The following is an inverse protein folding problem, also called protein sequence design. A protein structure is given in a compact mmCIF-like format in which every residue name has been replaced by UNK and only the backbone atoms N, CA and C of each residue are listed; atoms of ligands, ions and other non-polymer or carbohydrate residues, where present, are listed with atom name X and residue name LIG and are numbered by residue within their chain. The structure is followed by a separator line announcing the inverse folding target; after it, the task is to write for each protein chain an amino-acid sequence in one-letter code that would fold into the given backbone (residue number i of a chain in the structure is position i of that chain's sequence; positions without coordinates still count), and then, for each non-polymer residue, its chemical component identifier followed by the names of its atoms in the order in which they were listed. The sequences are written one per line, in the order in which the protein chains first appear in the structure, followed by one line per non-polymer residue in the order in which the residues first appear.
data_IF_268069500379
#
_entry.id   IF_268069500379
#
_cell.length_a   1.000
_cell.length_b   1.000
_cell.length_c   1.000
_cell.angle_alpha   90.00
_cell.angle_beta   90.00
_cell.angle_gamma   90.00
#
_symmetry.space_group_name_H-M   'P 1'
#
loop_
_entity.id
_entity.type
_entity.pdbx_description
1 polymer ?
#
# COMPACT_ATOMS: atom_id res chain seq x y z
N UNK A 1 1.46 -26.89 34.15
CA UNK A 1 0.69 -26.92 32.60
C UNK A 1 2.18 -26.23 31.54
N UNK A 2 2.62 -26.53 31.18
CA UNK A 2 3.71 -26.20 30.37
C UNK A 2 2.31 -25.08 29.33
N UNK A 3 2.50 -23.49 28.82
CA UNK A 3 1.47 -22.98 27.99
C UNK A 3 2.41 -23.52 26.97
N UNK A 4 1.96 -24.20 25.95
CA UNK A 4 2.06 -24.24 24.88
C UNK A 4 2.63 -22.55 24.01
N UNK A 5 3.75 -22.91 23.40
CA UNK A 5 4.23 -21.63 22.54
C UNK A 5 3.27 -20.82 21.72
N UNK A 6 2.66 -19.96 21.76
CA UNK A 6 2.06 -19.30 20.67
C UNK A 6 2.26 -19.84 19.56
N UNK A 7 1.05 -20.28 18.30
CA UNK A 7 1.59 -20.31 17.31
C UNK A 7 2.18 -19.08 16.25
N UNK A 8 3.28 -19.04 15.67
CA UNK A 8 3.72 -17.90 15.04
C UNK A 8 4.28 -18.48 13.70
N UNK A 9 4.17 -17.38 12.70
CA UNK A 9 4.50 -17.87 11.53
C UNK A 9 6.26 -17.64 11.16
N UNK A 10 6.42 -19.54 11.08
CA UNK A 10 8.18 -19.23 10.55
C UNK A 10 8.78 -20.06 9.70
N UNK A 11 9.79 -19.47 8.66
CA UNK A 11 10.27 -20.49 7.53
C UNK A 11 11.74 -19.89 7.53
N UNK A 12 11.88 -21.46 7.08
CA UNK A 12 13.60 -21.70 6.66
C UNK A 12 14.21 -21.12 5.60
N UNK A 13 15.29 -20.73 5.24
CA UNK A 13 15.34 -19.62 4.25
C UNK A 13 15.01 -20.55 2.75
N UNK A 14 15.23 -21.49 3.32
CA UNK A 14 14.15 -22.54 1.78
C UNK A 14 13.12 -22.34 1.13
N UNK A 15 12.24 -22.22 2.54
CA UNK A 15 10.78 -22.26 2.42
C UNK A 15 10.42 -20.95 2.13
N UNK A 16 11.44 -19.58 2.86
CA UNK A 16 11.30 -18.19 2.37
C UNK A 16 11.37 -18.38 1.07
N UNK A 17 11.85 -18.65 -0.22
CA UNK A 17 12.20 -18.30 -1.21
C UNK A 17 11.36 -19.10 -1.83
N UNK A 18 10.73 -20.44 -1.53
CA UNK A 18 9.96 -21.36 -2.25
C UNK A 18 8.30 -20.43 -2.20
N UNK A 19 7.69 -19.74 -0.64
CA UNK A 19 7.15 -18.84 -0.70
C UNK A 19 7.13 -18.01 -1.70
N UNK A 20 8.29 -17.37 -1.51
CA UNK A 20 8.01 -15.78 -2.17
C UNK A 20 8.15 -16.43 -3.82
N UNK A 21 8.50 -17.08 -4.70
CA UNK A 21 7.79 -17.71 -5.69
C UNK A 21 6.55 -18.26 -5.89
N UNK A 22 5.84 -18.82 -5.20
CA UNK A 22 4.14 -19.34 -4.88
C UNK A 22 3.69 -18.22 -4.53
N UNK A 23 3.81 -17.01 -4.10
CA UNK A 23 3.34 -16.22 -3.78
C UNK A 23 3.32 -14.66 -4.61
N UNK A 24 4.34 -14.76 -5.96
CA UNK A 24 4.31 -14.39 -7.02
C UNK A 24 3.60 -14.31 -8.03
N UNK A 25 3.44 -15.80 -8.66
CA UNK A 25 2.44 -16.63 -9.07
C UNK A 25 1.09 -16.07 -9.00
N UNK A 26 0.89 -16.22 -7.55
CA UNK A 26 -0.51 -16.20 -6.94
C UNK A 26 -1.32 -14.57 -6.96
N UNK A 27 -0.16 -13.74 -7.10
CA UNK A 27 -0.55 -12.28 -6.88
C UNK A 27 -0.96 -11.88 -8.43
N UNK A 28 0.46 -12.10 -9.21
CA UNK A 28 0.16 -12.54 -11.00
C UNK A 28 -1.44 -12.86 -11.49
N UNK A 29 -1.76 -14.38 -10.95
CA UNK A 29 -3.15 -13.95 -11.01
C UNK A 29 -4.23 -13.51 -10.34
N UNK A 30 -3.74 -12.79 -9.02
CA UNK A 30 -4.88 -12.05 -8.64
C UNK A 30 -4.72 -10.79 -9.51
N UNK A 31 -4.14 -10.28 -9.99
CA UNK A 31 -3.73 -9.04 -11.06
C UNK A 31 -4.03 -9.49 -12.55
N UNK A 32 -4.61 -10.50 -12.93
CA UNK A 32 -4.72 -10.68 -14.43
C UNK A 32 -3.78 -10.52 -14.95
N UNK A 33 -2.63 -10.62 -14.64
CA UNK A 33 -0.85 -10.11 -15.01
C UNK A 33 -0.27 -11.89 -15.76
N UNK A 34 0.31 -11.56 -16.79
CA UNK A 34 1.06 -12.81 -17.27
C UNK A 34 1.96 -13.47 -15.86
N UNK A 35 2.24 -14.62 -15.88
CA UNK A 35 3.37 -15.20 -15.49
C UNK A 35 4.32 -15.34 -15.36
N UNK A 36 5.39 -13.93 -13.80
CA UNK A 36 6.57 -14.03 -14.70
C UNK A 36 6.82 -12.28 -14.87
N UNK A 37 5.72 -12.02 -14.54
CA UNK A 37 5.65 -10.39 -15.04
C UNK A 37 5.79 -9.77 -13.51
N UNK A 38 5.24 -10.75 -11.97
CA UNK A 38 5.47 -10.03 -11.23
C UNK A 38 6.82 -11.20 -10.59
N UNK A 39 7.15 -10.78 -9.65
CA UNK A 39 8.41 -11.33 -8.96
C UNK A 39 8.12 -10.66 -7.29
N UNK A 40 8.61 -11.12 -6.15
CA UNK A 40 8.37 -11.13 -5.09
C UNK A 40 10.00 -11.46 -4.38
N UNK A 41 10.88 -10.41 -5.13
CA UNK A 41 12.72 -10.27 -4.24
C UNK A 41 12.67 -11.06 -2.77
N UNK A 42 13.29 -12.24 -2.36
CA UNK A 42 13.66 -11.81 -1.09
C UNK A 42 15.28 -11.69 -0.53
N UNK A 43 15.45 -11.04 0.10
CA UNK A 43 16.72 -10.42 0.92
C UNK A 43 16.97 -11.31 2.26
N UNK A 44 18.01 -12.47 1.87
CA UNK A 44 18.16 -13.04 3.39
C UNK A 44 19.07 -12.38 3.70
N UNK A 45 19.52 -12.29 4.60
CA UNK A 45 20.92 -11.93 5.56
C UNK A 45 20.92 -12.80 6.96
N UNK A 46 21.83 -12.92 7.42
CA UNK A 46 22.37 -14.15 8.66
C UNK A 46 20.88 -13.95 9.55
N UNK A 47 20.68 -12.35 10.11
CA UNK A 47 19.23 -11.94 11.06
C UNK A 47 18.34 -11.83 10.70
N UNK A 48 18.06 -11.41 9.41
CA UNK A 48 17.04 -10.90 8.23
C UNK A 48 17.01 -11.49 7.66
N UNK A 49 15.26 -11.10 6.80
CA UNK A 49 14.92 -11.53 5.98
C UNK A 49 13.44 -10.43 5.19
N UNK A 50 13.53 -10.01 3.88
CA UNK A 50 12.31 -9.19 3.91
C UNK A 50 12.26 -9.89 2.18
N UNK A 51 10.83 -9.39 2.25
CA UNK A 51 10.41 -9.86 0.55
C UNK A 51 9.57 -8.26 0.26
N UNK A 52 9.78 -8.14 -0.70
CA UNK A 52 9.34 -6.65 -1.50
C UNK A 52 8.91 -6.95 -2.79
N UNK A 53 7.90 -6.10 -3.33
CA UNK A 53 7.14 -6.41 -4.32
C UNK A 53 8.37 -5.94 -6.20
N UNK A 54 8.53 -6.64 -6.86
CA UNK A 54 9.26 -6.88 -8.00
C UNK A 54 9.13 -6.91 -9.31
N UNK A 55 9.68 -7.21 -10.28
CA UNK A 55 9.11 -7.93 -11.08
C UNK A 55 9.35 -7.32 -12.61
N UNK A 56 8.56 -7.31 -14.11
CA UNK A 56 8.76 -6.52 -15.42
C UNK A 56 7.77 -5.74 -15.18
N UNK A 57 6.57 -6.27 -14.56
CA UNK A 57 5.63 -4.98 -14.18
C UNK A 57 5.75 -3.93 -13.37
N UNK A 58 6.22 -4.07 -12.54
CA UNK A 58 6.88 -2.66 -11.38
C UNK A 58 7.94 -1.90 -11.85
N UNK A 59 7.17 -0.57 -11.34
CA UNK A 59 7.94 0.61 -11.44
C UNK A 59 8.61 1.12 -9.89
N UNK A 60 9.71 1.75 -10.01
CA UNK A 60 10.04 2.17 -9.11
C UNK A 60 9.80 3.84 -9.09
N UNK A 61 8.98 4.06 -7.93
CA UNK A 61 8.46 5.21 -6.85
C UNK A 61 9.23 6.15 -5.85
N UNK A 62 8.98 7.55 -6.09
CA UNK A 62 9.13 8.57 -5.02
C UNK A 62 8.34 7.64 -3.81
N UNK A 63 8.68 7.58 -2.39
CA UNK A 63 8.12 7.63 -1.19
C UNK A 63 7.60 9.23 -0.43
N UNK A 64 6.46 9.09 -0.16
CA UNK A 64 6.48 10.31 1.37
C UNK A 64 7.34 9.95 2.27
N UNK A 65 7.78 8.96 2.46
CA UNK A 65 9.40 8.87 3.37
C UNK A 65 9.58 7.53 3.05
N UNK A 66 11.18 7.73 3.26
CA UNK A 66 11.52 6.50 3.24
C UNK A 66 12.59 6.10 1.86
N UNK A 67 13.10 5.16 1.71
CA UNK A 67 13.68 5.00 0.02
C UNK A 67 12.68 4.67 -1.00
N UNK A 68 12.92 5.41 -2.27
CA UNK A 68 12.04 4.59 -2.90
C UNK A 68 11.96 3.00 -3.28
N UNK A 69 10.67 2.80 -3.71
CA UNK A 69 10.24 1.45 -3.74
C UNK A 69 9.00 1.05 -5.02
N UNK A 70 9.24 -0.35 -5.16
CA UNK A 70 8.28 -1.02 -5.92
C UNK A 70 6.89 -0.91 -5.96
N UNK A 71 6.47 -0.76 -7.23
CA UNK A 71 4.97 -0.86 -7.12
C UNK A 71 4.61 -1.22 -8.37
N UNK A 72 3.38 -2.08 -8.56
CA UNK A 72 2.66 -2.82 -9.46
C UNK A 72 1.10 -2.07 -9.93
N UNK A 73 0.92 -2.26 -10.97
CA UNK A 73 -0.27 -2.00 -11.40
C UNK A 73 -1.30 -2.36 -10.59
N UNK A 74 -2.86 -2.22 -10.33
CA UNK A 74 -3.93 -2.91 -9.58
C UNK A 74 -4.69 -2.91 -10.42
N UNK A 75 -4.82 -1.66 -11.14
CA UNK A 75 -6.34 -1.01 -12.53
C UNK A 75 -6.31 -0.04 -12.83
N UNK A 76 -7.07 0.25 -14.05
CA UNK A 76 -7.32 2.04 -14.25
C UNK A 76 -8.51 2.31 -13.40
N UNK A 77 -8.41 3.57 -13.29
CA UNK A 77 -9.49 4.61 -12.75
C UNK A 77 -9.90 5.25 -13.28
N UNK A 78 -9.35 6.25 -13.96
CA UNK A 78 -9.72 6.79 -15.26
C UNK A 78 -8.91 7.49 -16.08
N UNK A 79 -9.06 7.26 -17.56
CA UNK A 79 -8.19 8.01 -18.40
C UNK A 79 -7.17 7.17 -18.57
N UNK A 80 -5.74 7.71 -18.20
CA UNK A 80 -4.31 6.78 -18.11
C UNK A 80 -4.10 6.80 -16.44
N UNK A 81 -4.95 7.04 -15.70
CA UNK A 81 -4.46 7.26 -14.26
C UNK A 81 -4.83 5.59 -13.51
N UNK A 82 -3.96 5.23 -12.84
CA UNK A 82 -4.03 3.69 -12.25
C UNK A 82 -3.67 3.46 -11.21
N UNK A 83 -4.08 2.71 -10.34
CA UNK A 83 -3.94 2.26 -8.92
C UNK A 83 -2.81 1.69 -9.23
N UNK A 84 -1.94 1.72 -8.09
CA UNK A 84 -0.73 1.06 -7.86
C UNK A 84 -1.09 0.79 -7.00
N UNK A 85 0.01 -1.03 -6.59
CA UNK A 85 0.02 -1.74 -4.83
C UNK A 85 1.72 -1.53 -4.46
N UNK A 86 2.26 -1.25 -3.89
CA UNK A 86 3.22 -1.79 -2.85
C UNK A 86 2.96 -2.50 -1.85
N UNK A 87 4.26 -3.37 -1.88
CA UNK A 87 4.19 -4.59 -0.78
C UNK A 87 5.77 -4.98 -0.38
N UNK A 88 5.78 -5.04 1.20
CA UNK A 88 6.94 -5.62 1.76
C UNK A 88 6.73 -5.88 3.08
N UNK A 89 7.75 -7.06 3.43
CA UNK A 89 7.43 -7.53 4.92
C UNK A 89 9.00 -7.59 4.98
N UNK A 90 8.84 -7.80 6.60
CA UNK A 90 10.07 -8.13 7.37
C UNK A 90 10.04 -9.29 8.22
N UNK A 91 10.99 -10.18 8.54
CA UNK A 91 11.21 -11.39 9.03
C UNK A 91 12.39 -11.41 9.73
N UNK A 92 12.69 -11.57 11.10
CA UNK A 92 13.89 -11.62 11.73
C UNK A 92 13.79 -13.08 12.54
N UNK A 93 15.83 -13.34 12.72
CA UNK A 93 15.92 -14.82 13.24
C UNK A 93 16.48 -14.70 14.33
N UNK A 94 16.70 -14.97 15.99
CA UNK A 94 16.87 -14.97 16.69
C UNK A 94 18.89 -15.87 16.50
N UNK A 95 19.45 -15.37 17.17
CA UNK A 95 20.42 -16.16 17.79
C UNK A 95 20.70 -17.91 17.97
N UNK A 96 21.17 -18.75 16.80
CA UNK A 96 20.96 -19.91 17.05
C UNK A 96 19.68 -20.57 16.46
N UNK A 97 18.83 -19.58 16.01
CA UNK A 97 17.27 -20.46 15.40
C UNK A 97 18.04 -20.14 13.48
N UNK A 98 17.13 -21.67 13.31
CA UNK A 98 17.02 -21.76 11.99
C UNK A 98 16.36 -21.62 11.05
N UNK A 99 15.19 -20.26 11.59
CA UNK A 99 13.88 -19.79 11.03
C UNK A 99 13.99 -18.63 11.60
N UNK A 100 13.11 -17.79 10.10
CA UNK A 100 12.55 -16.29 10.29
C UNK A 100 11.47 -16.49 10.84
N UNK A 101 11.31 -15.52 12.13
CA UNK A 101 9.31 -15.33 12.35
C UNK A 101 9.12 -13.97 11.81
N UNK A 102 7.94 -13.88 11.38
CA UNK A 102 7.24 -12.54 10.68
C UNK A 102 7.63 -11.78 11.73
N UNK A 103 7.97 -10.55 11.56
CA UNK A 103 7.57 -8.91 12.79
C UNK A 103 6.86 -8.30 11.69
N UNK A 104 6.84 -7.96 10.23
CA UNK A 104 5.94 -6.60 10.07
C UNK A 104 5.52 -7.08 8.57
N UNK A 105 4.29 -6.48 7.84
CA UNK A 105 3.68 -6.71 6.46
C UNK A 105 3.29 -5.47 6.20
N UNK A 106 3.79 -4.66 5.14
CA UNK A 106 2.57 -3.51 4.47
C UNK A 106 2.37 -3.58 2.94
N UNK A 107 1.38 -3.27 3.46
CA UNK A 107 0.56 -3.21 1.75
C UNK A 107 0.47 -1.61 2.05
N UNK A 108 0.66 -1.19 0.08
CA UNK A 108 0.31 -0.04 -0.44
C UNK A 108 -0.31 0.53 -1.09
N UNK A 109 -1.44 1.32 -1.37
CA UNK A 109 -2.50 1.84 -2.44
C UNK A 109 -1.19 3.82 -2.90
N UNK A 110 -1.00 3.23 -3.94
CA UNK A 110 -0.63 4.54 -4.54
C UNK A 110 -1.75 4.94 -5.86
N UNK A 111 -1.22 6.34 -6.75
CA UNK A 111 -2.55 6.73 -8.15
C UNK A 111 -1.20 7.25 -8.37
N UNK A 112 -1.44 7.29 -9.63
CA UNK A 112 -0.39 7.34 -10.74
C UNK A 112 -0.63 6.93 -11.74
N UNK A 113 0.00 8.23 -13.06
CA UNK A 113 0.46 7.59 -14.16
C UNK A 113 1.76 6.56 -14.57
N UNK A 114 1.61 6.01 -15.63
CA UNK A 114 2.39 5.37 -15.86
C UNK A 114 3.63 5.86 -16.41
N UNK A 115 5.04 5.35 -15.60
CA UNK A 115 6.35 6.11 -15.69
C UNK A 115 6.49 7.52 -15.05
N UNK A 116 5.51 7.51 -14.39
CA UNK A 116 5.88 8.99 -13.44
C UNK A 116 6.29 8.59 -12.14
N UNK A 117 7.40 9.20 -11.52
CA UNK A 117 7.97 8.96 -10.27
C UNK A 117 7.69 9.11 -9.20
N UNK A 118 6.42 9.95 -9.40
CA UNK A 118 5.57 10.39 -7.89
C UNK A 118 4.05 10.13 -8.53
N UNK A 119 3.62 9.11 -6.98
CA UNK A 119 2.60 8.79 -7.09
C UNK A 119 2.28 8.55 -5.73
N UNK A 120 1.36 9.32 -5.30
CA UNK A 120 0.56 9.83 -3.84
C UNK A 120 0.42 8.70 -3.31
N UNK A 121 0.47 8.53 -1.94
CA UNK A 121 0.17 7.11 -1.03
C UNK A 121 -1.58 7.83 -0.63
N UNK A 122 -2.17 6.81 -0.97
CA UNK A 122 -3.63 6.88 -0.79
C UNK A 122 -3.59 6.38 0.60
N UNK A 123 -3.53 5.08 0.75
CA UNK A 123 -3.81 4.60 2.07
C UNK A 123 -2.49 3.43 2.36
N UNK A 124 -2.83 2.63 3.31
CA UNK A 124 -1.91 1.22 3.76
C UNK A 124 -2.58 0.51 4.60
N UNK A 125 -2.38 -0.83 4.08
CA UNK A 125 -3.05 -1.95 5.07
C UNK A 125 -1.70 -2.39 6.08
N UNK A 126 -1.29 -2.43 7.46
CA UNK A 126 -0.14 -2.84 8.25
C UNK A 126 -0.84 -4.24 8.81
N UNK A 127 0.19 -5.13 9.05
CA UNK A 127 -0.22 -6.51 10.33
C UNK A 127 1.39 -6.80 10.47
N UNK A 128 1.29 -6.20 11.95
CA UNK A 128 1.99 -6.55 13.39
C UNK A 128 2.22 -7.77 13.93
N UNK A 129 3.23 -8.44 13.34
CA UNK A 129 3.56 -9.95 14.56
C UNK A 129 3.85 -10.28 15.67
N UNK A 130 3.53 -10.68 16.53
CA UNK A 130 3.58 -10.80 17.90
C UNK A 130 5.36 -10.27 18.36
N UNK A 131 6.41 -10.17 17.35
CA UNK A 131 7.67 -10.17 18.28
C UNK A 131 8.30 -8.89 17.33
N UNK A 132 7.37 -7.90 17.07
CA UNK A 132 7.81 -6.57 16.69
C UNK A 132 7.46 -6.35 17.90
N UNK A 133 8.47 -4.97 18.33
CA UNK A 133 8.61 -3.79 19.43
C UNK A 133 7.18 -2.95 19.64
N UNK A 134 6.98 -2.74 18.30
CA UNK A 134 5.78 -2.45 18.36
C UNK A 134 4.22 -2.97 18.55
N UNK A 135 4.35 -4.33 18.72
CA UNK A 135 3.14 -5.48 18.99
C UNK A 135 2.14 -4.90 20.21
N UNK A 136 2.42 -3.81 21.33
CA UNK A 136 1.50 -3.68 22.54
C UNK A 136 0.92 -2.40 21.86
N UNK A 137 1.76 -1.79 20.85
CA UNK A 137 0.61 -0.59 20.43
C UNK A 137 -0.52 -1.09 19.34
N UNK A 138 -0.53 -1.97 18.76
CA UNK A 138 -1.31 -2.78 17.87
C UNK A 138 -2.60 -3.78 18.27
N UNK A 139 -3.43 -3.46 17.94
CA UNK A 139 -4.63 -4.83 17.93
C UNK A 139 -3.90 -5.92 17.19
N UNK A 140 -3.85 -7.28 17.29
CA UNK A 140 -3.16 -8.57 16.77
C UNK A 140 -3.97 -8.05 15.13
N UNK A 141 -4.59 -7.64 14.46
CA UNK A 141 -5.70 -7.67 13.23
C UNK A 141 -4.66 -7.03 12.04
N UNK A 142 -4.76 -6.98 11.13
CA UNK A 142 -4.74 -6.10 9.89
C UNK A 142 -4.94 -4.20 10.34
N UNK A 143 -4.40 -3.33 10.14
CA UNK A 143 -4.87 -1.98 10.09
C UNK A 143 -4.65 -1.34 8.93
N UNK A 144 -6.36 -0.35 8.78
CA UNK A 144 -5.78 0.35 7.38
C UNK A 144 -5.70 1.88 8.04
N UNK A 145 -4.86 2.85 7.85
CA UNK A 145 -4.22 3.79 7.51
C UNK A 145 -4.23 4.56 6.25
N UNK A 146 -5.06 5.58 6.83
CA UNK A 146 -5.44 6.96 5.40
C UNK A 146 -4.31 7.63 5.30
N UNK A 147 -3.16 7.50 4.21
CA UNK A 147 -2.06 8.42 4.03
C UNK A 147 -2.81 9.72 3.25
N UNK A 148 -4.01 10.14 2.69
CA UNK A 148 -3.90 11.06 1.53
C UNK A 148 -3.30 12.42 2.27
N UNK A 149 -3.75 12.85 3.53
CA UNK A 149 -3.64 14.12 4.55
C UNK A 149 -2.23 14.31 4.40
N UNK A 150 -1.02 12.81 4.91
CA UNK A 150 -0.01 12.88 4.59
C UNK A 150 0.94 13.00 3.36
N UNK A 151 0.05 13.01 2.27
CA UNK A 151 0.71 13.03 0.87
C UNK A 151 0.25 14.69 0.48
N UNK A 152 -0.98 14.59 0.90
CA UNK A 152 -1.13 16.39 0.54
C UNK A 152 -0.52 17.52 1.52
N UNK A 153 0.28 16.98 2.35
CA UNK A 153 1.02 17.94 3.38
C UNK A 153 2.32 18.15 2.77
N UNK A 154 2.52 16.97 1.77
CA UNK A 154 4.12 16.77 0.95
C UNK A 154 4.15 17.62 0.26
N UNK A 155 2.64 17.50 -0.69
CA UNK A 155 2.38 18.18 -2.17
C UNK A 155 2.37 19.81 -1.82
N UNK A 156 2.63 20.33 -0.49
CA UNK A 156 2.75 22.00 -0.47
C UNK A 156 3.33 22.65 -1.72
N UNK A 157 3.02 23.34 -2.19
CA UNK A 157 3.19 24.11 -3.13
C UNK A 157 3.66 25.24 -2.19
N UNK A 158 4.50 25.78 -2.13
CA UNK A 158 4.42 27.32 -1.14
C UNK A 158 3.16 28.73 -2.18
N UNK A 159 2.37 29.28 -1.40
CA UNK A 159 1.55 29.69 -2.16
C UNK A 159 2.24 30.70 -2.91
N UNK A 160 2.18 31.44 -3.97
CA UNK A 160 3.31 32.55 -4.71
C UNK A 160 3.42 33.60 -3.84
N UNK A 161 4.67 34.40 -3.65
CA UNK A 161 5.01 35.19 -2.58
C UNK A 161 4.01 36.76 -3.17
N UNK A 162 3.34 37.73 -2.43
CA UNK A 162 2.73 38.81 -3.00
C UNK A 162 3.60 39.23 -4.10
N UNK A 163 4.81 39.28 -3.99
CA UNK A 163 5.53 39.96 -5.41
C UNK A 163 5.70 38.92 -6.61
N UNK A 164 5.35 37.86 -6.37
CA UNK A 164 5.54 37.09 -7.72
C UNK A 164 4.03 36.98 -8.49
N UNK A 165 3.44 37.49 -7.60
CA UNK A 165 1.72 37.56 -8.16
C UNK A 165 1.37 38.33 -9.94
N UNK A 166 1.74 37.80 -10.84
CA UNK A 166 1.31 38.18 -11.85
C UNK A 166 -0.04 39.18 -11.61
N UNK A 167 0.28 39.96 -11.69
CA UNK A 167 -1.33 41.65 -11.67
C UNK A 167 -2.69 40.84 -12.30
N UNK A 168 -3.39 40.04 -11.77
CA UNK A 168 -4.40 39.27 -12.22
C UNK A 168 -5.29 40.22 -12.74
N UNK A 169 -5.32 40.79 -13.73
CA UNK A 169 -6.45 40.65 -14.73
C UNK A 169 -7.72 41.39 -14.14
N UNK A 170 -8.12 42.69 -13.84
CA UNK A 170 -9.30 42.93 -13.22
C UNK A 170 -10.33 42.39 -13.27
N UNK A 171 -10.93 41.83 -12.44
CA UNK A 171 -12.27 40.91 -13.05
C UNK A 171 -13.23 42.09 -12.75
N UNK A 172 -14.59 42.82 -13.13
CA UNK A 172 -15.86 43.17 -12.90
C UNK A 172 -16.31 42.09 -11.97
N UNK A 173 -17.15 43.27 -10.96
CA UNK A 173 -17.83 42.83 -9.76
C UNK A 173 -18.73 42.21 -10.40
N UNK A 174 -18.92 40.61 -9.90
CA UNK A 174 -20.42 40.23 -10.10
C UNK A 174 -20.01 39.35 -11.68
N UNK A 175 -19.03 39.21 -12.19
CA UNK A 175 -18.49 38.19 -13.02
C UNK A 175 -18.55 36.63 -12.68
N UNK A 176 -19.11 35.65 -12.99
CA UNK A 176 -19.04 34.63 -12.41
C UNK A 176 -17.35 33.90 -13.01
N UNK A 177 -16.50 33.96 -11.65
CA UNK A 177 -15.12 33.54 -11.84
C UNK A 177 -15.61 31.99 -11.82
N UNK A 178 -15.23 31.33 -12.90
CA UNK A 178 -15.36 30.32 -13.51
C UNK A 178 -13.25 29.93 -13.15
N UNK A 179 -13.39 29.31 -11.88
CA UNK A 179 -12.05 29.11 -11.60
C UNK A 179 -11.70 27.72 -12.07
N UNK A 180 -10.27 28.21 -12.79
CA UNK A 180 -9.98 26.85 -13.80
C UNK A 180 -9.52 25.46 -12.81
N UNK A 181 -10.35 24.77 -13.39
CA UNK A 181 -9.99 23.24 -12.64
C UNK A 181 -8.98 22.79 -13.40
N UNK A 182 -7.99 22.25 -12.69
CA UNK A 182 -7.05 21.31 -12.73
C UNK A 182 -7.17 20.12 -12.36
N UNK A 183 -5.81 19.13 -12.89
CA UNK A 183 -6.46 17.74 -12.61
C UNK A 183 -5.18 17.57 -11.14
N UNK A 184 -5.56 17.35 -10.17
CA UNK A 184 -5.20 16.87 -9.27
C UNK A 184 -5.22 15.53 -8.60
N UNK A 185 -3.71 14.75 -8.81
CA UNK A 185 -3.88 12.95 -8.62
C UNK A 185 -4.43 12.82 -7.37
N UNK A 186 -4.19 13.24 -6.44
CA UNK A 186 -4.67 13.34 -4.63
C UNK A 186 -5.61 14.08 -4.47
N UNK A 187 -6.11 15.40 -4.71
CA UNK A 187 -6.99 16.23 -4.46
C UNK A 187 -8.34 15.46 -5.46
N UNK A 188 -8.27 14.87 -6.26
CA UNK A 188 -9.23 15.02 -7.30
C UNK A 188 -9.97 13.31 -7.30
N UNK A 189 -8.89 12.54 -6.38
CA UNK A 189 -9.41 11.45 -6.31
C UNK A 189 -10.73 11.14 -5.12
N UNK A 190 -11.60 10.75 -5.79
CA UNK A 190 -13.16 10.47 -4.41
C UNK A 190 -12.45 9.18 -3.72
N UNK A 191 -11.42 9.42 -2.94
CA UNK A 191 -10.97 8.22 -2.03
C UNK A 191 -12.37 7.93 -0.79
N UNK A 192 -13.77 8.95 -0.67
CA UNK A 192 -14.75 8.80 0.49
C UNK A 192 -15.73 7.73 0.14
N UNK A 193 -15.80 7.47 -1.33
CA UNK A 193 -16.07 6.28 -2.05
C UNK A 193 -15.80 4.92 -1.46
N UNK A 194 -14.45 4.76 -1.04
CA UNK A 194 -14.02 3.56 -0.65
C UNK A 194 -14.28 3.22 0.54
N UNK A 195 -15.20 1.62 0.73
CA UNK A 195 -15.91 0.84 2.04
C UNK A 195 -14.66 0.43 2.56
N UNK A 196 -13.87 0.99 3.37
CA UNK A 196 -12.95 0.53 4.10
C UNK A 196 -14.02 -0.88 5.73
N UNK A 197 -14.52 -1.67 5.31
CA UNK A 197 -15.25 -1.81 6.64
C UNK A 197 -13.59 -2.79 7.72
N UNK A 198 -14.26 -2.39 8.72
CA UNK A 198 -13.27 -2.49 10.13
C UNK A 198 -13.23 -3.72 10.15
N UNK A 199 -14.74 -4.58 9.97
CA UNK A 199 -14.64 -5.71 10.33
C UNK A 199 -14.71 -7.12 8.86
N UNK A 200 -14.04 -6.38 7.62
CA UNK A 200 -13.91 -7.06 6.68
C UNK A 200 -13.23 -8.65 6.96
N UNK A 201 -13.90 -9.35 6.68
CA UNK A 201 -13.05 -11.05 6.84
C UNK A 201 -12.55 -11.05 6.07
N UNK A 202 -11.99 -10.91 4.65
CA UNK A 202 -11.53 -11.42 3.67
C UNK A 202 -10.07 -11.92 4.09
N UNK A 203 -9.13 -11.45 5.24
CA UNK A 203 -8.11 -12.04 5.74
C UNK A 203 -8.31 -12.87 6.76
N UNK A 204 -9.39 -13.01 7.11
CA UNK A 204 -9.57 -14.40 8.37
C UNK A 204 -10.27 -15.53 7.60
N UNK A 205 -10.21 -16.72 8.45
CA UNK A 205 -10.45 -18.26 8.25
C UNK A 205 -11.47 -17.58 8.84
N UNK A 206 -13.04 -18.13 8.12
CA UNK A 206 -14.12 -18.23 8.65
C UNK A 206 -14.83 -19.07 9.82
N UNK A 207 -13.86 -19.86 10.42
CA UNK A 207 -13.59 -20.29 11.96
C UNK A 207 -13.16 -19.30 12.55
N UNK A 208 -12.85 -18.48 12.94
CA UNK A 208 -12.16 -17.93 13.56
C UNK A 208 -13.11 -16.93 14.73
N UNK A 209 -13.01 -16.83 15.68
CA UNK A 209 -14.39 -15.40 16.19
C UNK A 209 -13.67 -14.73 16.15
N UNK A 210 -12.47 -14.33 17.22
CA UNK A 210 -11.94 -12.81 17.54
C UNK A 210 -10.31 -12.84 16.67
N UNK A 211 -10.16 -11.19 16.36
CA UNK A 211 -9.27 -10.71 15.82
C UNK A 211 -7.53 -11.54 16.19
N UNK A 212 -6.65 -11.29 15.86
CA UNK A 212 -5.49 -12.55 16.38
C UNK A 212 -4.32 -12.04 15.58
N UNK A 213 -3.01 -12.34 16.50
CA UNK A 213 -1.83 -12.15 15.35
C UNK A 213 -1.67 -13.06 14.18
N UNK A 214 -1.07 -13.04 13.15
CA UNK A 214 -1.11 -13.76 12.15
C UNK A 214 -0.54 -15.16 12.87
N UNK A 215 -0.42 -16.10 13.06
CA UNK A 215 -0.69 -17.80 13.33
C UNK A 215 0.65 -18.21 12.56
N UNK A 216 0.17 -18.22 11.08
CA UNK A 216 0.50 -19.37 10.58
C UNK A 216 1.27 -18.15 9.04
N UNK A 217 1.69 -18.63 7.99
CA UNK A 217 2.35 -18.39 6.70
C UNK A 217 1.31 -18.20 5.86
N UNK A 218 -0.03 -19.17 5.62
CA UNK A 218 -1.19 -19.43 5.28
C UNK A 218 -1.80 -17.72 5.31
N UNK A 219 -1.81 -17.16 6.36
CA UNK A 219 -2.62 -16.47 7.26
C UNK A 219 -2.25 -15.14 6.79
N UNK A 220 -0.74 -14.79 6.11
CA UNK A 220 -0.01 -13.57 5.76
C UNK A 220 -0.59 -13.60 4.20
N UNK A 221 -0.40 -14.85 3.79
CA UNK A 221 -0.90 -14.85 1.90
C UNK A 221 -2.11 -14.67 1.83
N UNK A 222 -2.98 -14.94 2.52
CA UNK A 222 -4.54 -14.66 2.30
C UNK A 222 -5.12 -13.44 2.89
N UNK A 223 -3.95 -12.77 4.01
CA UNK A 223 -4.17 -11.09 4.05
C UNK A 223 -3.51 -10.38 2.93
N UNK A 224 -2.63 -10.46 2.08
CA UNK A 224 -1.58 -9.95 0.98
C UNK A 224 -2.55 -10.46 0.04
N UNK A 225 -3.57 -11.63 -0.15
CA UNK A 225 -4.42 -11.45 -1.79
C UNK A 225 -5.71 -10.78 -1.53
N UNK A 226 -5.90 -11.32 0.17
CA UNK A 226 -7.20 -10.65 0.16
C UNK A 226 -7.31 -9.16 0.07
N UNK A 227 -6.12 -8.23 0.68
CA UNK A 227 -6.03 -6.98 0.55
C UNK A 227 -5.89 -6.53 -1.01
N UNK A 228 -5.37 -7.30 -1.78
CA UNK A 228 -5.32 -6.46 -3.45
C UNK A 228 -6.39 -6.97 -3.98
N UNK A 229 -7.24 -8.03 -3.76
CA UNK A 229 -8.63 -7.98 -4.22
C UNK A 229 -9.57 -7.13 -3.75
N UNK A 230 -9.37 -6.96 -2.32
CA UNK A 230 -10.44 -6.17 -2.08
C UNK A 230 -9.98 -4.25 -2.43
N UNK A 231 -8.74 -4.18 -1.95
CA UNK A 231 -8.66 -2.75 -2.96
C UNK A 231 -8.92 -2.59 -4.38
N UNK A 232 -8.83 -3.90 -5.44
CA UNK A 232 -9.29 -3.61 -6.74
C UNK A 232 -10.50 -3.54 -6.92
N UNK A 233 -11.31 -3.81 -6.14
CA UNK A 233 -13.27 -3.41 -5.78
C UNK A 233 -13.35 -2.08 -5.13
N UNK A 234 -12.55 -1.81 -4.33
CA UNK A 234 -13.12 -0.38 -3.56
C UNK A 234 -12.06 0.67 -4.85
N UNK A 235 -11.17 0.65 -4.73
CA UNK A 235 -10.57 1.85 -5.83
C UNK A 235 -11.36 2.05 -7.25
N UNK A 236 -12.21 1.20 -7.59
CA UNK A 236 -12.90 0.89 -8.57
C UNK A 236 -14.52 1.81 -8.64
N UNK A 237 -14.55 2.15 -7.46
CA UNK A 237 -15.21 3.11 -6.69
C UNK A 237 -15.38 4.59 -7.06
N UNK A 238 -13.68 4.57 -7.14
CA UNK A 238 -13.36 5.98 -6.90
C UNK A 238 -13.35 6.83 -8.23
N UNK A 239 -13.49 8.58 -8.44
CA UNK A 239 -13.31 8.94 -9.49
C UNK A 239 -12.51 9.79 -9.65
N UNK A 240 -11.88 10.83 -10.67
CA UNK A 240 -11.63 11.84 -10.70
C UNK A 240 -11.93 13.23 -10.98
N UNK A 241 -12.22 13.79 -9.92
CA UNK A 241 -13.01 14.98 -10.28
C UNK A 241 -12.03 16.36 -10.64
N UNK A 242 -11.88 17.15 -11.31
CA UNK A 242 -11.52 18.14 -11.20
C UNK A 242 -11.47 19.20 -9.68
N UNK A 243 -10.33 19.94 -9.83
CA UNK A 243 -10.36 20.59 -8.56
C UNK A 243 -9.64 21.83 -8.92
N UNK A 244 -9.81 23.10 -8.09
CA UNK A 244 -9.51 24.51 -8.05
C UNK A 244 -7.60 24.30 -8.68
N UNK A 245 -7.48 25.44 -9.74
CA UNK A 245 -5.94 24.96 -10.52
C UNK A 245 -5.29 25.20 -8.79
N UNK A 246 -5.34 25.84 -8.28
CA UNK A 246 -4.24 25.94 -6.93
C UNK A 246 -4.50 24.67 -5.92
N UNK A 247 -4.89 23.98 -6.13
CA UNK A 247 -4.94 22.51 -5.94
C UNK A 247 -4.30 21.73 -6.68
N UNK A 248 -4.09 21.85 -7.56
CA UNK A 248 -3.58 20.79 -9.17
C UNK A 248 -2.43 21.10 -9.43
N UNK A 249 -1.46 21.96 -8.54
CA UNK A 249 -0.12 22.29 -8.86
C UNK A 249 0.75 21.67 -8.32
#
# INVERSE_FOLDING_TARGET
MARSEPEEPKLSAAAFQQRSKALAVQLARTLDIATGEVSLPSEIASLQAALSLGGRASEVIARNKGKPHRVIPLCGIANDVLAWIGYRERWERESGEQSFRFIEGGLTLHVGREGALEKPQILRSEWIGRRSGMFGNYAGHPHWQLDVLESARQAVVEPPRFAEANPATPVEFGSAVEEPFGESLLFGLTVERMHLASAALWWRKPSLPVAHPPESVADIDRWVLGCVNYLRQEVRRCAFVGVPSYLAT
#
